data_IF_464709525017
#
_entry.id   IF_464709525017
#
_cell.length_a   1.000
_cell.length_b   1.000
_cell.length_c   1.000
_cell.angle_alpha   90.00
_cell.angle_beta   90.00
_cell.angle_gamma   90.00
#
_symmetry.space_group_name_H-M   'P 1'
#
loop_
_entity.id
_entity.type
_entity.pdbx_description
1 polymer ?
#
# COMPACT_ATOMS: atom_id res chain seq x y z
N UNK A 1 -15.90 9.14 -1.82
CA UNK A 1 -17.15 8.36 -0.85
C UNK A 1 -15.89 7.93 -0.06
N UNK A 2 -15.66 8.52 1.68
CA UNK A 2 -15.00 8.08 2.55
C UNK A 2 -15.07 6.88 3.14
N UNK A 3 -14.87 5.89 2.74
CA UNK A 3 -15.10 4.86 3.27
C UNK A 3 -14.63 3.95 4.71
N UNK A 4 -15.74 3.54 5.66
CA UNK A 4 -15.16 3.73 6.94
C UNK A 4 -14.35 2.78 7.04
N UNK A 5 -12.85 3.57 7.59
CA UNK A 5 -11.71 2.96 8.28
C UNK A 5 -11.06 3.38 9.30
N UNK A 6 -10.48 2.70 10.03
CA UNK A 6 -9.91 3.05 11.06
C UNK A 6 -8.75 3.99 11.01
N UNK A 7 -8.36 3.69 9.94
CA UNK A 7 -6.54 4.23 10.25
C UNK A 7 -6.25 4.45 8.66
N UNK A 8 -5.73 6.30 8.60
CA UNK A 8 -4.90 6.62 7.59
C UNK A 8 -3.74 6.81 8.07
N UNK A 9 -2.85 6.25 6.56
CA UNK A 9 -1.56 6.41 7.39
C UNK A 9 -1.18 7.78 6.22
N UNK A 10 -0.73 8.48 6.39
CA UNK A 10 -0.22 9.80 5.31
C UNK A 10 1.45 9.41 5.60
N UNK A 11 1.18 9.19 4.21
CA UNK A 11 2.85 9.09 3.41
C UNK A 11 2.58 10.60 2.48
N UNK A 12 3.86 10.75 2.23
CA UNK A 12 4.59 11.42 1.36
C UNK A 12 5.25 11.01 0.13
N UNK A 13 4.58 11.37 -0.93
CA UNK A 13 4.81 11.03 -2.49
C UNK A 13 6.17 11.93 -3.08
N UNK A 14 7.51 11.42 -3.44
CA UNK A 14 8.48 12.24 -3.84
C UNK A 14 8.91 11.93 -5.19
N UNK A 15 9.93 12.95 -5.21
CA UNK A 15 10.35 12.93 -6.71
C UNK A 15 12.20 12.73 -6.42
N UNK A 16 12.42 11.55 -7.01
CA UNK A 16 13.68 10.95 -7.01
C UNK A 16 14.19 11.39 -8.26
N UNK A 17 15.99 11.68 -8.12
CA UNK A 17 16.77 12.66 -9.25
C UNK A 17 18.18 11.77 -9.35
N UNK A 18 18.56 11.37 -10.18
CA UNK A 18 20.40 10.78 -10.46
C UNK A 18 21.45 12.16 -10.28
N UNK A 19 20.59 13.00 -11.05
CA UNK A 19 21.02 14.51 -10.27
C UNK A 19 20.30 15.34 -11.08
N UNK A 20 20.43 16.88 -10.80
CA UNK A 20 19.39 17.62 -11.33
C UNK A 20 19.84 17.73 -12.88
N UNK A 21 18.97 17.71 -13.32
CA UNK A 21 18.66 17.84 -15.02
C UNK A 21 19.46 19.39 -15.45
N UNK A 22 20.21 19.61 -15.84
CA UNK A 22 19.72 20.92 -17.12
C UNK A 22 18.68 21.95 -17.58
N UNK A 23 17.65 20.48 -17.42
CA UNK A 23 16.27 20.70 -18.04
C UNK A 23 15.93 21.52 -16.79
N UNK A 24 16.46 21.26 -16.04
CA UNK A 24 15.33 22.33 -14.37
C UNK A 24 15.22 23.47 -14.74
N UNK A 25 16.10 24.15 -15.65
CA UNK A 25 15.80 25.60 -16.04
C UNK A 25 14.37 25.85 -16.80
N UNK A 26 14.39 24.90 -17.53
CA UNK A 26 13.43 24.86 -18.81
C UNK A 26 11.85 24.54 -18.42
N UNK A 27 11.29 23.63 -17.84
CA UNK A 27 10.08 23.28 -17.26
C UNK A 27 9.75 22.04 -18.55
N UNK A 28 10.40 21.59 -18.89
CA UNK A 28 10.08 20.38 -19.53
C UNK A 28 11.03 18.94 -19.55
N UNK A 29 10.24 18.21 -18.38
CA UNK A 29 10.65 17.44 -17.60
C UNK A 29 10.13 15.69 -18.28
N UNK A 30 11.03 14.58 -18.10
CA UNK A 30 10.95 13.10 -18.34
C UNK A 30 10.17 12.77 -17.04
N UNK A 31 9.53 12.01 -16.83
CA UNK A 31 9.13 11.88 -15.58
C UNK A 31 8.94 10.08 -15.91
N UNK A 32 9.00 9.02 -15.02
CA UNK A 32 8.81 7.69 -15.15
C UNK A 32 7.65 7.35 -13.72
N UNK A 33 6.85 6.67 -14.05
CA UNK A 33 5.85 6.65 -12.91
C UNK A 33 5.52 4.76 -13.05
N UNK A 34 5.40 4.33 -12.23
CA UNK A 34 4.28 2.91 -11.94
C UNK A 34 2.85 3.16 -12.60
N UNK A 35 2.49 2.84 -13.65
CA UNK A 35 1.11 2.52 -14.33
C UNK A 35 -0.25 1.83 -13.32
N UNK A 36 -1.21 3.27 -13.44
CA UNK A 36 -1.99 2.90 -12.85
C UNK A 36 -1.79 3.31 -11.24
N UNK A 37 -0.93 4.17 -10.77
CA UNK A 37 -0.84 4.62 -9.12
C UNK A 37 -1.53 5.84 -8.89
N UNK A 38 -1.51 6.29 -7.62
CA UNK A 38 -2.02 7.56 -7.20
C UNK A 38 -0.91 8.89 -8.09
N UNK A 39 0.37 8.00 -8.26
CA UNK A 39 1.35 9.03 -8.72
C UNK A 39 1.69 9.21 -10.34
N UNK A 40 0.75 8.22 -10.77
CA UNK A 40 0.51 7.90 -12.51
C UNK A 40 -1.02 9.56 -12.73
N UNK A 41 -1.35 8.74 -11.85
CA UNK A 41 -2.56 9.94 -12.23
C UNK A 41 -1.97 11.65 -11.70
N UNK A 42 -1.71 11.52 -10.11
CA UNK A 42 -1.07 12.61 -10.38
C UNK A 42 -0.41 13.93 -11.84
N UNK A 43 0.66 12.74 -11.73
CA UNK A 43 1.65 13.95 -12.77
C UNK A 43 1.03 13.57 -14.36
N UNK A 44 0.01 12.68 -14.78
CA UNK A 44 -1.20 13.15 -15.80
C UNK A 44 -1.88 14.56 -15.60
N UNK A 45 -2.62 14.67 -14.10
CA UNK A 45 -3.27 15.64 -14.26
C UNK A 45 -2.83 16.80 -13.69
N UNK A 46 -1.89 16.49 -12.30
CA UNK A 46 -1.10 18.45 -12.42
C UNK A 46 0.13 18.33 -13.11
N UNK A 47 0.61 17.80 -14.01
CA UNK A 47 2.29 18.10 -14.83
C UNK A 47 2.05 18.57 -15.93
N UNK A 48 1.16 19.20 -16.39
CA UNK A 48 1.12 19.84 -17.49
C UNK A 48 1.95 19.85 -18.57
N UNK A 49 2.98 20.30 -18.02
CA UNK A 49 4.71 20.11 -18.51
C UNK A 49 5.45 19.47 -18.64
N UNK A 50 4.76 18.01 -17.90
CA UNK A 50 6.05 17.11 -18.04
C UNK A 50 5.55 15.98 -19.35
N UNK A 51 6.93 15.04 -19.61
CA UNK A 51 6.73 14.42 -20.58
C UNK A 51 6.56 12.93 -19.66
N UNK A 52 5.41 12.46 -19.27
CA UNK A 52 5.21 11.41 -18.42
C UNK A 52 5.27 10.24 -18.97
N UNK A 53 6.09 8.70 -18.61
CA UNK A 53 6.09 7.41 -19.32
C UNK A 53 6.00 6.53 -18.41
N UNK A 54 4.69 6.06 -18.15
CA UNK A 54 4.35 4.84 -17.77
C UNK A 54 5.09 3.36 -17.75
N UNK A 55 5.27 2.84 -16.90
CA UNK A 55 6.23 1.58 -17.00
C UNK A 55 5.47 0.45 -16.08
N UNK A 56 5.39 -0.75 -16.09
CA UNK A 56 4.72 -1.70 -15.59
C UNK A 56 5.16 -2.11 -14.22
N UNK A 57 6.32 -1.62 -13.86
CA UNK A 57 6.58 -1.66 -12.44
C UNK A 57 7.83 -0.53 -11.96
N UNK A 58 7.82 -0.23 -10.70
CA UNK A 58 8.39 0.61 -10.13
C UNK A 58 9.78 0.73 -10.23
N UNK A 59 10.44 -0.43 -10.58
CA UNK A 59 11.76 -0.87 -11.00
C UNK A 59 11.94 -0.93 -11.76
N UNK A 60 11.59 -0.82 -12.92
CA UNK A 60 11.69 -0.71 -14.76
C UNK A 60 11.71 1.48 -14.61
N UNK A 61 10.50 1.79 -13.85
CA UNK A 61 11.00 3.26 -13.94
C UNK A 61 12.81 3.60 -13.24
N UNK A 62 12.49 3.66 -12.12
CA UNK A 62 14.28 3.30 -11.29
C UNK A 62 15.14 2.88 -12.72
N UNK A 63 15.59 2.20 -13.12
CA UNK A 63 16.10 1.95 -14.42
C UNK A 63 15.97 2.51 -15.67
N UNK A 64 15.05 2.99 -15.70
CA UNK A 64 15.35 4.57 -17.16
C UNK A 64 15.74 5.63 -16.59
N UNK A 65 15.14 5.65 -15.45
CA UNK A 65 16.41 6.78 -14.48
C UNK A 65 17.41 6.89 -14.84
N UNK A 66 18.20 5.65 -14.54
CA UNK A 66 19.49 4.81 -13.92
C UNK A 66 20.15 5.73 -15.60
N UNK A 67 19.23 5.30 -16.67
CA UNK A 67 19.45 5.12 -18.23
C UNK A 67 19.88 6.56 -18.52
N UNK A 68 18.31 7.65 -17.84
CA UNK A 68 18.74 8.92 -18.87
C UNK A 68 17.50 8.89 -19.75
N UNK A 69 16.61 8.00 -19.56
CA UNK A 69 15.61 8.12 -20.39
C UNK A 69 14.64 8.82 -19.91
N UNK A 70 14.22 8.77 -18.14
CA UNK A 70 13.57 10.14 -17.58
C UNK A 70 14.10 10.65 -16.84
N UNK A 71 14.29 11.93 -16.83
CA UNK A 71 14.91 12.97 -15.25
C UNK A 71 14.33 12.61 -13.98
N UNK A 72 13.09 12.41 -13.89
CA UNK A 72 12.99 12.05 -12.56
C UNK A 72 12.17 10.09 -12.31
N UNK A 73 11.48 10.25 -11.21
CA UNK A 73 10.61 8.92 -11.10
C UNK A 73 9.59 9.48 -9.69
N UNK A 74 8.19 9.55 -9.62
CA UNK A 74 7.42 9.82 -8.83
C UNK A 74 6.82 8.57 -8.71
N UNK A 75 6.93 8.31 -6.94
CA UNK A 75 6.72 7.14 -6.04
C UNK A 75 6.60 7.80 -4.54
N UNK A 76 6.54 6.95 -3.68
CA UNK A 76 6.22 7.04 -2.32
C UNK A 76 7.67 7.42 -1.59
N UNK A 77 7.62 8.12 -0.64
CA UNK A 77 8.68 7.72 -0.22
C UNK A 77 9.83 6.59 0.59
N UNK A 78 8.88 5.93 1.23
CA UNK A 78 9.14 4.44 2.00
C UNK A 78 9.83 3.81 0.42
N UNK A 79 9.24 3.71 -0.93
CA UNK A 79 10.18 3.22 -1.73
C UNK A 79 11.02 3.83 -2.65
N UNK A 80 10.32 5.10 -2.82
CA UNK A 80 12.13 5.71 -3.07
C UNK A 80 13.44 6.19 -2.37
N UNK A 81 12.88 5.97 -1.07
CA UNK A 81 14.35 5.73 0.14
C UNK A 81 14.86 4.19 -0.13
N UNK A 82 14.14 2.91 -0.66
CA UNK A 82 14.30 2.03 -0.39
C UNK A 82 15.70 1.89 -1.89
N UNK A 83 15.21 2.21 -2.94
CA UNK A 83 15.39 2.46 -4.08
C UNK A 83 16.88 3.48 -3.82
N UNK A 84 16.73 4.23 -3.24
CA UNK A 84 17.95 4.90 -2.67
C UNK A 84 18.96 4.79 -1.96
N UNK A 85 18.63 3.69 -0.93
CA UNK A 85 19.48 3.05 -0.24
C UNK A 85 20.37 1.84 -0.99
N UNK A 86 20.02 1.40 -1.97
CA UNK A 86 20.18 0.09 -2.47
C UNK A 86 21.10 0.52 -3.59
N UNK A 87 21.01 2.00 -4.21
CA UNK A 87 22.02 2.75 -5.58
C UNK A 87 22.89 3.69 -4.94
N UNK A 88 24.04 3.88 -5.75
CA UNK A 88 25.04 4.85 -5.40
C UNK A 88 24.29 6.10 -6.81
N UNK A 89 24.05 7.27 -6.19
CA UNK A 89 23.34 8.55 -7.19
C UNK A 89 21.88 8.76 -7.19
N UNK A 90 21.63 8.14 -6.83
CA UNK A 90 19.97 8.60 -6.22
C UNK A 90 19.95 9.70 -5.16
N UNK A 91 18.68 10.26 -5.57
CA UNK A 91 18.46 11.40 -4.73
C UNK A 91 16.95 12.12 -4.28
N UNK A 92 16.20 11.96 -3.09
CA UNK A 92 15.04 12.70 -3.01
C UNK A 92 15.47 13.53 -3.14
N UNK A 93 14.89 14.68 -4.59
CA UNK A 93 14.59 16.01 -5.18
C UNK A 93 13.44 16.76 -4.55
N UNK A 94 12.26 16.20 -4.13
CA UNK A 94 11.58 16.60 -3.31
C UNK A 94 9.93 16.27 -3.04
N UNK A 95 9.52 16.92 -2.30
CA UNK A 95 7.82 16.01 -1.89
C UNK A 95 6.57 16.87 -2.35
N UNK A 96 5.37 15.84 -3.00
CA UNK A 96 4.81 17.01 -3.75
C UNK A 96 3.42 16.43 -3.18
N UNK A 97 3.26 15.32 -2.49
CA UNK A 97 1.57 15.27 -2.08
C UNK A 97 1.53 14.56 -0.92
N UNK A 98 0.99 14.42 -0.14
CA UNK A 98 0.29 13.56 1.32
C UNK A 98 -0.60 12.36 0.66
N UNK A 99 -0.19 11.33 0.97
CA UNK A 99 -1.20 10.46 0.39
C UNK A 99 -1.69 9.14 1.32
N UNK A 100 -3.33 9.18 1.50
CA UNK A 100 -3.53 8.18 2.77
C UNK A 100 -4.08 6.92 2.15
N UNK A 101 -3.38 6.11 3.09
CA UNK A 101 -3.16 4.48 2.72
C UNK A 101 -4.26 4.23 4.31
N UNK A 102 -5.28 2.80 3.32
CA UNK A 102 -6.48 1.85 3.84
C UNK A 102 -6.51 0.90 3.53
N UNK A 103 -6.90 0.09 4.08
CA UNK A 103 -7.74 -0.98 3.60
C UNK A 103 -9.47 -1.22 2.77
N UNK A 104 -9.26 -1.95 1.73
CA UNK A 104 -10.84 -1.90 1.11
C UNK A 104 -11.43 -2.61 1.33
N UNK A 105 -12.91 -2.90 1.52
CA UNK A 105 -13.94 -4.36 0.78
C UNK A 105 -14.77 -3.86 0.34
N UNK A 106 -15.55 -4.99 -0.49
CA UNK A 106 -16.63 -4.45 -1.15
C UNK A 106 -17.37 -3.83 -0.20
N UNK A 107 -18.24 -3.12 -0.83
CA UNK A 107 -19.15 -2.45 -0.59
C UNK A 107 -21.03 -3.13 -0.19
N UNK A 108 -20.85 -2.90 1.37
CA UNK A 108 -21.86 -3.75 2.06
C UNK A 108 -21.73 -5.40 2.32
N UNK A 109 -20.20 -5.05 2.85
CA UNK A 109 -19.79 -6.47 3.47
C UNK A 109 -19.45 -5.49 5.25
N UNK A 110 -20.30 -5.07 5.68
CA UNK A 110 -19.95 -4.60 6.80
C UNK A 110 -19.13 -5.18 7.89
N UNK A 111 -19.43 -6.44 8.02
CA UNK A 111 -19.15 -7.23 9.41
C UNK A 111 -17.52 -7.64 8.56
N UNK A 112 -16.94 -7.81 7.88
CA UNK A 112 -15.78 -7.99 7.18
C UNK A 112 -14.79 -6.52 7.40
N UNK A 113 -15.44 -5.62 7.20
CA UNK A 113 -14.99 -4.33 7.42
C UNK A 113 -14.64 -4.05 8.41
N UNK A 114 -15.65 -4.73 9.98
CA UNK A 114 -16.03 -4.34 11.38
C UNK A 114 -14.49 -5.15 11.61
N UNK A 115 -14.95 -6.52 11.18
CA UNK A 115 -13.79 -7.49 11.78
C UNK A 115 -12.02 -7.02 11.78
N UNK A 116 -12.16 -6.13 10.21
CA UNK A 116 -11.14 -5.81 9.22
C UNK A 116 -10.36 -4.60 10.60
N UNK A 117 -11.23 -3.68 10.62
CA UNK A 117 -11.00 -2.28 11.79
C UNK A 117 -10.97 -2.65 13.21
N UNK A 118 -11.30 -3.88 13.62
CA UNK A 118 -11.22 -3.70 15.17
C UNK A 118 -9.99 -4.70 15.57
N UNK A 119 -9.81 -5.45 14.15
CA UNK A 119 -8.40 -5.90 13.99
C UNK A 119 -6.81 -4.82 14.61
N UNK A 120 -6.95 -3.95 13.17
CA UNK A 120 -6.52 -3.21 13.23
C UNK A 120 -5.65 -2.24 13.91
N UNK A 121 -7.05 -1.79 15.11
CA UNK A 121 -7.59 -0.91 16.62
C UNK A 121 -6.74 -2.09 17.21
N UNK A 122 -6.77 -2.91 17.41
CA UNK A 122 -5.81 -4.35 18.20
C UNK A 122 -4.10 -4.30 17.92
N UNK A 123 -3.65 -4.24 16.91
CA UNK A 123 -2.17 -4.44 16.43
C UNK A 123 -1.82 -2.90 16.25
N UNK A 124 -2.13 -1.86 16.49
CA UNK A 124 -1.76 -0.51 16.27
C UNK A 124 -1.90 -0.16 18.60
N UNK A 125 -2.66 -0.75 19.24
CA UNK A 125 -3.09 -0.48 20.48
C UNK A 125 -1.63 -1.19 21.79
N UNK A 126 -1.46 -2.40 20.06
CA UNK A 126 -0.25 -3.33 21.14
C UNK A 126 0.93 -3.01 20.88
N UNK A 127 1.28 -1.88 19.87
CA UNK A 127 2.44 -1.19 19.27
C UNK A 127 2.91 -2.45 18.38
N UNK A 128 2.25 -3.24 18.01
CA UNK A 128 2.68 -4.03 17.10
C UNK A 128 2.79 -3.56 15.80
N UNK A 129 1.50 -3.04 15.28
CA UNK A 129 2.09 -2.03 14.02
C UNK A 129 3.25 -1.20 13.78
N UNK A 130 3.44 -0.71 15.46
CA UNK A 130 5.08 -0.16 14.82
C UNK A 130 6.18 -0.80 15.43
N UNK A 131 6.15 -2.30 15.56
CA UNK A 131 7.08 -3.18 14.83
C UNK A 131 7.44 -3.46 13.44
N UNK A 132 6.32 -3.97 12.98
CA UNK A 132 5.69 -4.07 11.44
C UNK A 132 6.64 -2.96 10.67
N UNK A 133 5.96 -2.05 10.65
CA UNK A 133 6.60 -0.29 10.39
C UNK A 133 7.97 0.12 10.14
N UNK A 134 8.33 -0.52 11.58
CA UNK A 134 10.22 -0.19 11.67
C UNK A 134 10.53 -1.69 10.98
N UNK A 135 10.72 -2.79 10.88
CA UNK A 135 11.19 -3.34 9.97
C UNK A 135 11.14 -3.37 8.59
N UNK A 136 10.18 -2.86 8.18
CA UNK A 136 10.00 -2.69 7.02
C UNK A 136 10.90 -1.39 6.30
N UNK A 137 10.88 -0.31 7.30
CA UNK A 137 11.00 0.92 6.64
C UNK A 137 12.21 1.80 7.64
N UNK A 138 12.55 0.57 8.57
CA UNK A 138 13.50 1.88 9.50
C UNK A 138 12.76 2.31 10.45
N UNK A 139 14.00 3.17 11.56
CA UNK A 139 13.51 3.77 12.21
C UNK A 139 12.78 5.54 12.10
N UNK A 140 12.15 5.16 10.81
CA UNK A 140 11.22 6.82 10.81
C UNK A 140 9.77 6.67 11.16
N UNK A 141 9.50 7.83 11.54
CA UNK A 141 7.95 8.21 12.41
C UNK A 141 6.81 8.58 11.29
N UNK A 142 5.94 7.75 11.27
CA UNK A 142 5.51 7.65 10.51
C UNK A 142 4.22 7.99 12.16
N UNK A 143 2.91 9.01 11.01
CA UNK A 143 1.74 9.54 11.88
C UNK A 143 0.96 8.72 11.78
N UNK A 144 0.42 7.78 11.89
CA UNK A 144 -1.16 7.10 12.34
C UNK A 144 -1.60 8.13 12.85
N UNK A 145 -2.92 8.55 11.55
CA UNK A 145 -4.34 9.09 12.14
C UNK A 145 -5.22 8.29 12.53
N UNK A 146 -5.86 8.68 13.71
CA UNK A 146 -6.93 7.61 13.53
C UNK A 146 -8.29 8.82 13.29
N UNK A 147 -8.71 8.26 12.30
CA UNK A 147 -9.58 8.68 11.61
C UNK A 147 -11.00 7.73 11.75
N UNK A 148 -11.40 7.15 13.04
CA UNK A 148 -12.28 6.67 13.40
C UNK A 148 -13.48 7.27 13.75
N UNK A 149 -14.68 7.01 13.64
CA UNK A 149 -15.97 7.86 13.83
C UNK A 149 -17.05 7.04 14.51
N UNK A 150 -18.14 7.61 14.88
CA UNK A 150 -19.09 6.91 15.36
C UNK A 150 -20.01 5.59 14.82
N UNK A 151 -19.24 5.33 13.51
CA UNK A 151 -19.19 4.44 13.08
C UNK A 151 -18.72 3.32 12.84
N UNK A 152 -17.23 3.31 13.19
CA UNK A 152 -16.22 2.48 13.69
C UNK A 152 -16.60 1.61 14.45
N UNK A 153 -16.73 0.00 14.23
CA UNK A 153 -16.65 -0.77 14.93
C UNK A 153 -15.86 -1.19 16.03
N UNK A 154 -15.90 -1.03 17.34
CA UNK A 154 -14.75 -1.53 18.35
C UNK A 154 -15.39 -3.14 19.09
N UNK A 155 -15.61 -3.84 18.35
CA UNK A 155 -15.53 -4.82 18.43
C UNK A 155 -16.20 -5.84 17.30
N UNK A 156 -15.56 -7.36 17.54
CA UNK A 156 -16.13 -8.25 16.39
C UNK A 156 -17.49 -8.51 16.22
N UNK A 157 -17.70 -8.86 15.22
CA UNK A 157 -19.22 -9.16 15.23
C UNK A 157 -19.70 -10.43 15.66
N UNK A 158 -20.63 -10.76 16.61
CA UNK A 158 -20.53 -11.78 17.48
C UNK A 158 -21.39 -12.86 16.81
N UNK A 159 -22.44 -12.58 15.46
CA UNK A 159 -22.88 -13.42 14.54
C UNK A 159 -22.20 -12.76 13.44
N UNK A 160 -20.92 -13.45 12.93
CA UNK A 160 -20.92 -13.22 11.47
C UNK A 160 -21.68 -13.62 10.49
N UNK A 161 -22.06 -12.45 9.99
CA UNK A 161 -23.07 -12.72 8.38
C UNK A 161 -21.84 -12.56 6.64
N UNK A 162 -22.38 -12.61 5.89
CA UNK A 162 -21.93 -12.07 4.49
C UNK A 162 -20.58 -12.65 4.28
N UNK A 163 -19.63 -11.69 3.63
CA UNK A 163 -17.92 -12.14 3.51
C UNK A 163 -16.99 -12.76 4.21
N UNK A 164 -17.41 -12.05 5.88
CA UNK A 164 -16.60 -12.84 6.83
C UNK A 164 -17.44 -14.01 7.22
N UNK A 165 -18.42 -14.41 7.39
CA UNK A 165 -18.67 -15.93 7.71
C UNK A 165 -18.10 -16.75 7.10
N UNK A 166 -18.34 -16.52 5.70
CA UNK A 166 -17.54 -17.10 4.39
C UNK A 166 -16.14 -17.33 4.50
N UNK A 167 -15.10 -16.13 5.27
CA UNK A 167 -13.88 -15.75 5.74
C UNK A 167 -13.86 -17.08 6.66
N UNK A 168 -14.71 -17.20 7.65
CA UNK A 168 -14.07 -17.87 8.98
C UNK A 168 -14.11 -18.97 9.09
N UNK A 169 -15.83 -19.38 7.82
CA UNK A 169 -16.05 -21.44 7.26
C UNK A 169 -14.62 -21.38 6.77
N UNK A 170 -14.27 -20.65 5.69
CA UNK A 170 -13.15 -21.41 4.57
C UNK A 170 -11.42 -21.03 5.35
N UNK A 171 -11.70 -20.40 7.01
CA UNK A 171 -10.75 -20.30 7.60
C UNK A 171 -9.45 -19.74 6.60
N UNK A 172 -9.71 -18.52 5.77
CA UNK A 172 -8.71 -18.09 4.89
C UNK A 172 -9.30 -16.70 4.41
N UNK A 173 -8.54 -15.81 4.93
CA UNK A 173 -9.00 -14.55 4.33
C UNK A 173 -7.46 -13.81 3.49
N UNK A 174 -8.35 -13.53 1.98
CA UNK A 174 -7.15 -13.39 0.60
C UNK A 174 -7.18 -12.04 0.77
N UNK A 175 -6.08 -10.78 0.39
CA UNK A 175 -6.10 -9.99 0.31
C UNK A 175 -5.48 -9.78 -1.33
N UNK A 176 -5.92 -8.79 -1.93
CA UNK A 176 -5.37 -8.38 -3.31
C UNK A 176 -3.85 -7.65 -3.60
N UNK A 177 -2.97 -7.82 -4.02
CA UNK A 177 -1.70 -6.69 -3.76
C UNK A 177 -1.18 -6.75 -5.48
N UNK A 178 -0.32 -5.54 -5.50
CA UNK A 178 0.65 -5.57 -6.28
C UNK A 178 1.94 -5.98 -6.05
N UNK A 179 2.37 -6.55 -5.99
CA UNK A 179 3.93 -6.92 -5.62
C UNK A 179 4.90 -6.93 -6.15
N UNK A 180 4.96 -5.94 -6.49
CA UNK A 180 5.79 -4.57 -7.28
C UNK A 180 6.22 -3.54 -7.19
N UNK A 181 5.90 -3.12 -5.52
CA UNK A 181 6.39 -2.30 -5.16
C UNK A 181 7.05 -2.41 -3.63
N UNK A 182 8.18 -2.77 -3.62
CA UNK A 182 8.99 -2.89 -2.72
C UNK A 182 9.21 -1.05 -1.62
N UNK A 183 9.52 -1.50 -0.45
CA UNK A 183 9.30 -2.48 0.60
C UNK A 183 8.08 -2.71 1.23
N UNK A 184 6.22 -2.41 0.29
CA UNK A 184 5.29 -2.29 0.76
C UNK A 184 5.19 -3.89 0.51
N UNK A 185 5.14 -4.22 -1.07
CA UNK A 185 5.16 -5.62 -1.36
C UNK A 185 5.52 -6.10 -2.20
N UNK A 186 6.70 -7.05 -2.27
CA UNK A 186 7.51 -8.03 -3.23
C UNK A 186 7.35 -9.12 -3.33
N UNK A 187 7.92 -10.07 -4.25
CA UNK A 187 8.24 -11.61 -4.34
C UNK A 187 9.44 -11.47 -3.30
N UNK A 188 9.62 -12.40 -2.56
CA UNK A 188 10.71 -13.35 -2.50
C UNK A 188 11.06 -14.27 -3.23
N UNK A 189 12.63 -14.99 -2.64
CA UNK A 189 12.97 -15.85 -4.00
C UNK A 189 12.32 -17.23 -4.01
N UNK A 190 10.78 -17.43 -3.24
CA UNK A 190 10.37 -18.49 -3.34
C UNK A 190 9.00 -18.16 -4.02
N UNK A 191 8.98 -17.09 -3.97
CA UNK A 191 7.52 -16.33 -5.02
C UNK A 191 6.21 -16.23 -3.54
N UNK A 192 6.95 -16.14 -2.81
CA UNK A 192 5.95 -16.03 -1.79
C UNK A 192 6.04 -13.85 -1.72
N UNK A 193 4.78 -13.19 -1.57
CA UNK A 193 4.41 -12.08 -1.26
C UNK A 193 4.97 -11.49 0.44
N UNK A 194 5.92 -10.78 0.23
CA UNK A 194 6.64 -10.15 1.65
C UNK A 194 6.49 -8.78 1.39
N UNK A 195 7.02 -7.97 2.73
CA UNK A 195 6.56 -6.63 2.79
C UNK A 195 5.99 -5.79 3.94
N UNK A 196 5.74 -5.01 3.89
CA UNK A 196 4.80 -4.24 5.03
C UNK A 196 3.90 -4.75 4.78
N UNK A 197 2.85 -4.87 3.67
CA UNK A 197 1.36 -5.42 3.59
C UNK A 197 1.29 -6.53 3.46
N UNK A 198 2.11 -7.44 3.84
CA UNK A 198 1.61 -8.81 4.18
C UNK A 198 2.30 -8.76 5.49
N UNK A 199 2.68 -8.45 6.39
CA UNK A 199 2.99 -8.39 7.55
C UNK A 199 1.83 -7.78 8.29
N UNK A 200 1.46 -6.50 7.87
CA UNK A 200 -0.08 -5.91 8.57
C UNK A 200 -1.64 -7.21 8.27
N UNK A 201 -1.20 -7.60 6.89
CA UNK A 201 -2.42 -8.74 6.64
C UNK A 201 -2.28 -9.93 7.35
N UNK A 202 -0.87 -10.75 7.99
CA UNK A 202 -0.94 -11.62 8.09
C UNK A 202 -1.14 -11.29 9.93
N UNK A 203 -0.68 -10.07 10.38
CA UNK A 203 -0.97 -9.70 11.58
C UNK A 203 -2.76 -10.05 11.96
N UNK A 204 -3.61 -8.90 11.31
CA UNK A 204 -5.01 -8.82 10.61
C UNK A 204 -5.78 -10.11 11.00
N UNK A 205 -5.12 -10.76 10.30
CA UNK A 205 -5.83 -12.77 10.10
C UNK A 205 -5.56 -13.10 11.51
N UNK A 206 -4.03 -13.49 12.07
CA UNK A 206 -3.80 -13.36 13.31
C UNK A 206 -5.21 -13.07 14.54
N UNK A 207 -5.43 -11.77 14.25
CA UNK A 207 -5.95 -11.26 15.56
C UNK A 207 -7.30 -11.82 15.27
N UNK A 208 -8.21 -11.65 14.07
CA UNK A 208 -9.12 -12.20 13.59
C UNK A 208 -9.23 -13.59 13.80
N UNK A 209 -8.41 -14.47 13.67
CA UNK A 209 -8.78 -16.14 13.90
C UNK A 209 -8.85 -16.63 15.47
N UNK A 210 -7.52 -15.62 16.21
CA UNK A 210 -7.90 -15.53 17.71
C UNK A 210 -9.18 -15.25 18.04
N UNK A 211 -9.76 -14.01 17.95
CA UNK A 211 -11.13 -13.45 18.30
C UNK A 211 -12.46 -14.56 17.89
N UNK A 212 -12.08 -15.47 16.86
CA UNK A 212 -13.09 -16.72 16.19
C UNK A 212 -12.95 -17.89 16.62
N UNK A 213 -11.52 -18.32 18.02
CA UNK A 213 -11.36 -19.60 18.27
C UNK A 213 -11.21 -20.33 17.66
N UNK A 214 -10.04 -19.72 15.71
CA UNK A 214 -9.62 -20.56 14.83
C UNK A 214 -8.13 -20.77 14.73
N UNK A 215 -7.64 -21.65 14.92
CA UNK A 215 -6.03 -22.09 15.44
C UNK A 215 -5.07 -22.21 13.95
N UNK A 216 -5.89 -22.20 12.70
CA UNK A 216 -5.45 -22.25 11.87
C UNK A 216 -5.64 -21.53 10.51
N UNK A 217 -6.21 -20.19 10.93
CA UNK A 217 -6.67 -18.95 10.03
C UNK A 217 -5.29 -18.98 9.45
N UNK A 218 -5.70 -18.90 8.22
CA UNK A 218 -4.56 -18.39 6.82
C UNK A 218 -4.58 -17.01 6.07
N UNK A 219 -3.89 -16.22 6.27
CA UNK A 219 -3.74 -15.28 5.20
C UNK A 219 -3.08 -15.65 3.77
N UNK A 220 -3.72 -15.41 2.96
CA UNK A 220 -3.43 -15.14 1.22
C UNK A 220 -3.09 -13.63 1.07
N UNK A 221 -1.67 -13.92 0.32
CA UNK A 221 -1.51 -12.04 -0.95
C UNK A 221 -2.13 -12.98 -2.48
N UNK A 222 -2.92 -12.57 -2.98
CA UNK A 222 -3.57 -12.71 -4.67
C UNK A 222 -2.72 -11.68 -5.11
N UNK A 223 -2.33 -11.68 -6.11
CA UNK A 223 -1.47 -10.76 -7.59
C UNK A 223 -2.90 -10.20 -8.02
N UNK A 224 -2.79 -8.91 -8.26
CA UNK A 224 -3.41 -8.13 -9.33
C UNK A 224 -2.83 -6.78 -9.75
N UNK A 225 -3.01 -6.75 -10.51
CA UNK A 225 -2.65 -5.31 -10.91
C UNK A 225 -3.39 -4.25 -10.06
N UNK A 226 -2.62 -2.78 -10.23
CA UNK A 226 -3.37 -1.81 -9.85
C UNK A 226 -4.64 -1.13 -10.24
N UNK A 227 -4.58 -1.79 -11.52
CA UNK A 227 -6.27 -1.48 -12.28
C UNK A 227 -7.23 -2.20 -11.82
N UNK A 228 -7.15 -3.61 -11.29
CA UNK A 228 -7.72 -4.31 -11.17
C UNK A 228 -8.26 -4.16 -9.37
N UNK A 229 -7.06 -3.77 -8.53
CA UNK A 229 -7.04 -3.22 -7.28
C UNK A 229 -8.54 -2.45 -7.36
N UNK A 230 -8.40 -1.05 -7.43
CA UNK A 230 -8.88 -0.04 -7.93
C UNK A 230 -10.04 -0.04 -8.67
N UNK A 231 -10.28 -1.01 -9.27
CA UNK A 231 -11.71 -1.47 -10.08
C UNK A 231 -12.22 -1.91 -8.66
N UNK A 232 -12.01 -2.47 -7.73
CA UNK A 232 -12.46 -3.05 -6.56
C UNK A 232 -13.85 -3.69 -6.75
N UNK A 233 -12.80 -4.72 -7.97
CA UNK A 233 -13.86 -5.98 -8.16
C UNK A 233 -13.40 -7.25 -7.49
N UNK A 234 -13.96 -7.34 -6.17
CA UNK A 234 -13.97 -8.50 -5.29
C UNK A 234 -14.30 -9.91 -5.58
N UNK A 235 -13.68 -10.39 -6.60
CA UNK A 235 -13.97 -11.60 -7.21
C UNK A 235 -13.97 -13.30 -6.41
N UNK A 236 -12.40 -12.54 -6.06
CA UNK A 236 -11.31 -13.99 -6.10
C UNK A 236 -10.23 -13.48 -4.58
N UNK A 237 -10.90 -12.25 -4.08
CA UNK A 237 -10.11 -11.68 -2.92
C UNK A 237 -10.95 -10.98 -1.98
N UNK A 238 -11.00 -10.40 -0.78
CA UNK A 238 -12.00 -9.98 0.00
C UNK A 238 -11.44 -8.78 0.70
N UNK A 239 -10.35 -8.40 0.58
CA UNK A 239 -10.07 -7.32 0.61
C UNK A 239 -8.84 -6.87 0.11
N UNK A 240 -8.37 -5.57 0.25
CA UNK A 240 -7.31 -4.95 -0.78
C UNK A 240 -6.34 -3.82 0.15
N UNK A 241 -4.90 -4.18 0.24
CA UNK A 241 -4.14 -3.29 1.26
C UNK A 241 -3.49 -2.27 0.35
N UNK A 242 -4.06 -1.16 0.67
CA UNK A 242 -3.02 0.22 -0.64
C UNK A 242 -3.30 1.72 0.25
#
# INVERSE_FOLDING_TARGET
MKFSQILTVVLVACVLASAMPASAATMNYKLGVQSGTTSDVYAAESLANAEVSGFDTIDLAIEALKQGDVDFVLGDLPTLKFYQADSDGLSIAGSFSEEDFGIGVAPGESDLLAAINVALGEIVDSGEYDTIFAASFGDEIVVLTDDTDTNTATAYPAEPTGRLADVLADEELVFGTDPYYPPFESYDADNNVVGFDADVAAAIGAKIGAAYNITNFTVTMHEKTWDELLAFGYDDYHATLS
#
